data_IF_529555991933
#
_entry.id   IF_529555991933
#
_cell.length_a   1.000
_cell.length_b   1.000
_cell.length_c   1.000
_cell.angle_alpha   90.00
_cell.angle_beta   90.00
_cell.angle_gamma   90.00
#
_symmetry.space_group_name_H-M   'P 1'
#
loop_
_entity.id
_entity.type
_entity.pdbx_description
1 polymer ?
#
# COMPACT_ATOMS: atom_id res chain seq x y z
N UNK A 1 18.68 14.65 15.34
CA UNK A 1 18.98 13.18 15.28
C UNK A 1 18.58 12.43 16.49
N UNK A 2 17.94 11.42 16.04
CA UNK A 2 17.39 10.42 17.12
C UNK A 2 17.64 9.29 17.59
N UNK A 3 18.03 8.84 18.51
CA UNK A 3 19.01 7.01 18.39
C UNK A 3 18.01 6.14 18.09
N UNK A 4 16.47 6.53 18.67
CA UNK A 4 15.68 5.26 18.23
C UNK A 4 15.60 5.24 16.85
N UNK A 5 15.40 6.17 15.83
CA UNK A 5 15.32 5.47 14.44
C UNK A 5 16.59 5.21 13.89
N UNK A 6 17.76 5.24 14.20
CA UNK A 6 19.11 4.33 13.81
C UNK A 6 18.98 2.66 14.29
N UNK A 7 18.79 2.99 15.57
CA UNK A 7 18.49 1.48 16.09
C UNK A 7 17.08 1.17 15.29
N UNK A 8 16.29 1.40 14.91
CA UNK A 8 14.81 0.56 14.47
C UNK A 8 15.46 0.11 13.02
N UNK A 9 16.20 1.20 12.11
CA UNK A 9 17.16 0.58 11.01
C UNK A 9 17.62 -0.36 11.52
N UNK A 10 18.51 -0.61 12.18
CA UNK A 10 19.92 -1.60 12.62
C UNK A 10 19.07 -3.33 12.49
N UNK A 11 18.31 -2.93 13.38
CA UNK A 11 17.18 -3.66 13.72
C UNK A 11 16.28 -4.53 12.25
N UNK A 12 16.07 -3.59 10.96
CA UNK A 12 14.89 -3.87 10.22
C UNK A 12 16.40 -4.06 9.01
N UNK A 13 16.89 -3.81 8.98
CA UNK A 13 18.08 -4.32 8.37
C UNK A 13 18.54 -5.85 7.98
N UNK A 14 18.78 -6.31 9.65
CA UNK A 14 19.17 -7.65 10.61
C UNK A 14 18.25 -8.49 9.94
N UNK A 15 17.07 -7.97 10.82
CA UNK A 15 15.84 -9.01 10.19
C UNK A 15 15.21 -9.21 8.84
N UNK A 16 15.49 -8.58 7.98
CA UNK A 16 15.03 -8.57 6.32
C UNK A 16 15.39 -10.19 5.93
N UNK A 17 16.91 -10.13 6.34
CA UNK A 17 17.71 -11.37 5.79
C UNK A 17 17.20 -12.69 6.01
N UNK A 18 16.00 -12.51 7.20
CA UNK A 18 15.50 -13.74 7.50
C UNK A 18 14.36 -14.25 7.65
N UNK A 19 13.53 -13.36 6.67
CA UNK A 19 11.77 -13.51 6.25
C UNK A 19 11.86 -13.64 4.97
N UNK A 20 11.36 -13.93 4.33
CA UNK A 20 10.76 -14.04 2.89
C UNK A 20 10.01 -12.75 2.31
N UNK A 21 9.63 -12.32 3.31
CA UNK A 21 8.66 -10.60 3.13
C UNK A 21 8.65 -10.30 4.85
N UNK A 22 8.76 -8.73 4.63
CA UNK A 22 8.94 -7.96 5.28
C UNK A 22 7.54 -6.87 4.82
N UNK A 23 6.53 -6.80 5.32
CA UNK A 23 5.61 -5.53 5.71
C UNK A 23 6.18 -4.55 6.59
N UNK A 24 6.18 -3.12 5.73
CA UNK A 24 5.91 -1.65 6.62
C UNK A 24 4.86 -0.93 6.39
N UNK A 25 4.00 -1.12 7.34
CA UNK A 25 3.24 0.16 7.51
C UNK A 25 3.29 1.41 7.93
N UNK A 26 3.41 2.05 7.10
CA UNK A 26 3.71 3.79 7.01
C UNK A 26 2.45 4.47 7.46
N UNK A 27 2.79 5.97 8.16
CA UNK A 27 1.86 6.95 7.52
C UNK A 27 1.63 7.52 6.71
N UNK A 28 0.59 8.31 6.35
CA UNK A 28 0.64 9.14 5.49
C UNK A 28 1.42 10.07 5.21
N UNK A 29 2.84 9.80 4.25
CA UNK A 29 3.59 10.92 4.70
C UNK A 29 4.66 10.09 3.87
N UNK A 30 5.47 10.74 3.13
CA UNK A 30 6.74 10.16 2.80
C UNK A 30 8.00 10.99 3.04
N UNK A 31 8.12 12.24 4.12
CA UNK A 31 8.63 13.16 4.01
C UNK A 31 9.79 12.51 5.34
N UNK A 32 9.19 11.48 6.36
CA UNK A 32 10.37 10.65 7.17
C UNK A 32 10.89 9.72 6.62
N UNK A 33 10.56 9.04 5.01
CA UNK A 33 10.83 7.99 4.37
C UNK A 33 11.98 8.37 3.59
N UNK A 34 12.08 10.18 3.50
CA UNK A 34 13.43 11.01 2.97
C UNK A 34 14.38 10.87 2.93
N UNK A 35 14.42 11.29 4.35
CA UNK A 35 15.80 12.04 5.07
C UNK A 35 16.63 11.17 5.85
N UNK A 36 16.31 9.94 5.57
CA UNK A 36 17.38 8.69 6.30
C UNK A 36 17.37 7.11 6.24
N UNK A 37 16.69 6.91 4.60
CA UNK A 37 16.48 5.58 4.86
C UNK A 37 17.36 4.87 3.12
N UNK A 38 19.15 4.37 2.82
CA UNK A 38 18.88 3.26 2.28
C UNK A 38 17.96 2.23 2.42
N UNK A 39 16.90 2.05 2.38
CA UNK A 39 15.73 1.20 2.42
C UNK A 39 15.68 0.78 0.85
N UNK A 40 16.75 -0.01 0.69
CA UNK A 40 15.93 -0.97 -1.35
C UNK A 40 14.43 -1.46 -0.91
N UNK A 41 13.55 -0.54 -1.16
CA UNK A 41 12.09 -1.11 -1.38
C UNK A 41 12.00 -2.00 -2.16
N UNK A 42 11.41 -3.03 -2.61
CA UNK A 42 10.99 -3.81 -3.67
C UNK A 42 10.03 -3.35 -4.04
N UNK A 43 9.03 -3.52 -3.43
CA UNK A 43 7.35 -2.56 -3.91
C UNK A 43 6.97 -1.45 -3.03
N UNK A 44 6.10 -0.84 -3.22
CA UNK A 44 5.98 0.41 -2.47
C UNK A 44 4.27 0.39 -3.40
N UNK A 45 3.00 0.13 -2.47
CA UNK A 45 1.76 0.11 -2.37
C UNK A 45 1.27 1.21 -1.66
N UNK A 46 0.84 1.95 -2.68
CA UNK A 46 0.09 3.27 -1.65
C UNK A 46 -1.35 2.93 -2.29
N UNK A 47 -1.66 3.28 -0.43
CA UNK A 47 -3.57 3.17 -0.89
C UNK A 47 -4.18 4.40 -0.90
N UNK A 48 -5.48 4.65 -1.62
CA UNK A 48 -6.44 5.20 -1.53
C UNK A 48 -8.01 4.87 -1.37
N UNK A 49 -8.62 6.02 -1.11
CA UNK A 49 -10.19 5.70 -1.49
C UNK A 49 -10.76 5.80 -2.69
N UNK A 50 -11.85 5.79 -3.31
CA UNK A 50 -12.40 6.79 -4.84
C UNK A 50 -12.99 7.82 -4.52
N UNK A 51 -11.75 8.89 -4.02
CA UNK A 51 -11.96 10.04 -4.07
C UNK A 51 -11.10 10.94 -4.61
N UNK A 52 -11.40 11.90 -5.27
CA UNK A 52 -10.49 13.09 -6.06
C UNK A 52 -9.72 13.71 -5.20
N UNK A 53 -9.45 13.63 -3.70
CA UNK A 53 -9.01 13.90 -2.50
C UNK A 53 -7.96 12.91 -2.39
N UNK A 54 -8.18 12.00 -1.64
CA UNK A 54 -7.40 10.82 -1.83
C UNK A 54 -6.28 10.30 -2.80
N UNK A 55 -7.12 10.44 -4.49
CA UNK A 55 -6.44 10.03 -5.50
C UNK A 55 -5.14 10.99 -5.53
N UNK A 56 -5.51 12.40 -5.29
CA UNK A 56 -4.49 13.64 -6.00
C UNK A 56 -3.15 13.27 -4.72
N UNK A 57 -3.79 12.88 -3.43
CA UNK A 57 -2.92 13.04 -2.43
C UNK A 57 -1.77 11.52 -2.57
N UNK A 58 -2.03 10.58 -3.23
CA UNK A 58 -1.48 8.93 -3.64
C UNK A 58 -0.63 9.48 -4.43
N UNK A 59 -0.90 10.26 -5.70
CA UNK A 59 -0.06 10.68 -6.63
C UNK A 59 0.96 12.08 -6.67
N UNK A 60 0.53 12.45 -5.32
CA UNK A 60 1.78 13.28 -4.66
C UNK A 60 2.72 12.21 -4.23
N UNK A 61 2.61 11.38 -3.51
CA UNK A 61 3.20 10.31 -2.76
C UNK A 61 3.86 9.69 -3.67
N UNK A 62 3.26 9.22 -4.84
CA UNK A 62 3.94 8.35 -5.98
C UNK A 62 5.02 9.25 -6.61
N UNK A 63 4.74 11.05 -6.73
CA UNK A 63 5.95 11.57 -7.11
C UNK A 63 6.97 11.63 -6.45
N UNK A 64 6.58 12.32 -5.25
CA UNK A 64 7.71 12.40 -4.02
C UNK A 64 8.60 10.79 -3.92
N UNK A 65 8.09 10.01 -3.73
CA UNK A 65 8.67 8.44 -3.92
C UNK A 65 9.88 8.54 -4.97
N UNK A 66 9.83 8.54 -6.00
CA UNK A 66 10.30 8.79 -7.01
C UNK A 66 11.26 10.14 -7.41
N UNK A 67 10.83 11.22 -6.23
CA UNK A 67 11.89 12.41 -6.38
C UNK A 67 13.21 12.29 -5.05
N UNK A 68 12.44 11.67 -4.21
CA UNK A 68 13.33 11.03 -3.38
C UNK A 68 14.15 10.05 -3.86
N UNK A 69 15.75 9.76 -3.21
CA UNK A 69 16.88 9.16 -3.48
C UNK A 69 16.57 8.11 -2.70
N UNK A 70 15.08 7.36 -2.39
CA UNK A 70 14.76 5.99 -1.69
C UNK A 70 14.43 5.26 -3.23
N UNK A 71 15.81 3.82 -3.15
CA UNK A 71 15.68 3.00 -4.11
C UNK A 71 14.20 2.36 -3.67
N UNK A 72 13.03 3.05 -5.06
CA UNK A 72 11.73 1.69 -4.58
C UNK A 72 11.64 1.35 -6.53
N UNK A 73 11.78 -0.53 -6.13
CA UNK A 73 11.80 -0.79 -7.59
C UNK A 73 10.44 -1.06 -8.28
N UNK A 74 9.42 -1.33 -7.82
CA UNK A 74 8.07 -1.04 -8.03
C UNK A 74 7.01 -0.04 -7.27
N UNK A 75 6.05 0.90 -7.26
CA UNK A 75 5.16 1.59 -7.33
C UNK A 75 4.03 1.12 -7.47
N UNK A 76 3.13 0.68 -6.85
CA UNK A 76 1.75 0.60 -7.03
C UNK A 76 0.67 1.28 -6.25
N UNK A 77 -0.68 2.00 -7.27
CA UNK A 77 -1.62 2.34 -6.48
C UNK A 77 -2.67 2.03 -6.84
N UNK A 78 -3.23 1.22 -5.22
CA UNK A 78 -4.85 0.49 -5.22
C UNK A 78 -5.51 1.47 -4.79
N UNK A 79 -6.61 0.96 -5.06
CA UNK A 79 -8.11 2.00 -5.05
C UNK A 79 -8.80 0.78 -3.91
N UNK A 80 -9.05 1.28 -2.42
CA UNK A 80 -9.49 0.44 -1.28
C UNK A 80 -10.71 1.08 -1.02
N UNK A 81 -11.93 0.20 -1.08
CA UNK A 81 -13.14 0.62 -0.75
C UNK A 81 -13.79 0.90 -1.62
N UNK A 82 -13.65 0.26 -2.43
CA UNK A 82 -14.56 0.78 -3.71
C UNK A 82 -15.84 0.09 -3.72
N UNK A 83 -16.63 1.02 -4.53
CA UNK A 83 -18.52 0.46 -4.57
C UNK A 83 -18.24 -0.34 -6.14
N UNK A 84 -19.46 -0.73 -6.20
CA UNK A 84 -20.14 -1.23 -7.67
C UNK A 84 -20.34 0.13 -8.73
N UNK A 85 -20.79 1.55 -8.21
CA UNK A 85 -21.09 2.60 -8.93
C UNK A 85 -19.48 3.77 -9.23
N UNK A 86 -18.67 2.97 -8.74
CA UNK A 86 -16.87 3.56 -8.47
C UNK A 86 -16.80 4.04 -10.23
N UNK A 87 -17.17 5.15 -10.48
CA UNK A 87 -16.87 5.55 -11.87
C UNK A 87 -15.27 6.08 -12.13
N UNK A 88 -13.94 5.16 -12.49
CA UNK A 88 -12.85 5.63 -12.12
C UNK A 88 -12.04 6.80 -13.69
N UNK A 89 -13.07 6.97 -14.25
CA UNK A 89 -13.30 7.99 -15.26
C UNK A 89 -13.31 9.53 -14.74
N UNK A 90 -14.04 9.37 -13.74
CA UNK A 90 -14.45 10.79 -12.75
C UNK A 90 -13.21 10.43 -11.56
N UNK A 91 -12.44 9.96 -11.25
CA UNK A 91 -11.66 9.56 -10.21
C UNK A 91 -10.38 10.33 -10.53
N UNK A 92 -9.35 9.90 -11.78
CA UNK A 92 -8.65 10.65 -12.50
C UNK A 92 -8.33 9.82 -14.17
N UNK A 93 -8.14 11.10 -14.77
CA UNK A 93 -7.90 10.41 -16.19
C UNK A 93 -6.40 9.63 -16.32
N UNK A 94 -5.55 9.88 -15.58
CA UNK A 94 -4.08 9.11 -15.36
C UNK A 94 -3.80 7.81 -14.81
N UNK A 95 -4.90 7.20 -13.87
CA UNK A 95 -4.30 6.54 -12.80
C UNK A 95 -3.54 5.02 -13.05
N UNK A 96 -3.34 4.92 -14.35
CA UNK A 96 -2.40 3.98 -14.92
C UNK A 96 -1.23 4.83 -15.12
N UNK A 97 -0.53 5.94 -15.13
CA UNK A 97 0.45 6.30 -15.27
C UNK A 97 1.34 6.48 -14.16
N UNK A 98 0.48 6.43 -13.13
CA UNK A 98 1.10 6.72 -11.40
C UNK A 98 0.75 4.88 -11.11
N UNK A 99 0.77 3.95 -11.83
CA UNK A 99 1.09 2.23 -11.11
C UNK A 99 -0.47 1.79 -10.72
N UNK A 100 -1.36 2.16 -11.53
CA UNK A 100 -2.66 1.54 -10.59
C UNK A 100 -2.61 0.05 -10.92
N UNK A 101 -3.08 -0.79 -10.21
CA UNK A 101 -2.87 -2.35 -10.00
C UNK A 101 -4.10 -2.90 -9.78
N UNK A 102 -5.20 -2.04 -9.41
CA UNK A 102 -6.48 -2.83 -8.94
C UNK A 102 -7.69 -2.31 -8.15
N UNK A 103 -8.28 -2.41 -7.88
CA UNK A 103 -9.08 -2.06 -6.74
C UNK A 103 -9.47 -3.07 -5.60
N UNK A 104 -10.25 -2.77 -4.33
CA UNK A 104 -10.68 -3.60 -3.09
C UNK A 104 -11.58 -2.71 -3.31
N UNK A 105 -13.02 -4.08 -3.15
CA UNK A 105 -14.00 -3.27 -2.83
C UNK A 105 -14.77 -3.20 -1.67
N UNK A 106 -15.72 -2.63 -1.30
CA UNK A 106 -15.93 -2.40 -0.06
C UNK A 106 -16.84 -3.87 0.87
N UNK A 107 -15.89 -4.31 1.46
CA UNK A 107 -16.35 -6.27 1.57
C UNK A 107 -17.15 -5.79 3.36
N UNK A 108 -18.56 -6.50 3.79
CA UNK A 108 -19.01 -5.85 4.98
C UNK A 108 -18.24 -6.93 5.92
N UNK A 109 -17.57 -8.34 5.63
CA UNK A 109 -17.12 -9.22 6.30
C UNK A 109 -15.73 -8.52 7.01
N UNK A 110 -14.95 -7.48 6.49
CA UNK A 110 -13.80 -6.43 7.07
C UNK A 110 -14.44 -5.56 7.81
N UNK A 111 -15.40 -5.13 7.92
CA UNK A 111 -16.22 -4.24 8.86
C UNK A 111 -16.88 -4.79 10.00
N UNK A 112 -17.29 -6.07 9.52
CA UNK A 112 -18.15 -7.16 11.22
C UNK A 112 -17.17 -7.22 12.12
N UNK A 113 -15.38 -8.14 11.22
CA UNK A 113 -14.90 -8.30 11.88
C UNK A 113 -13.83 -7.27 12.90
N UNK A 114 -13.98 -6.35 12.16
CA UNK A 114 -13.50 -4.82 12.79
C UNK A 114 -14.17 -4.37 14.20
N UNK A 115 -15.51 -4.24 13.83
CA UNK A 115 -16.39 -3.78 14.82
C UNK A 115 -16.10 -5.06 15.97
N UNK A 116 -16.11 -6.38 15.69
CA UNK A 116 -16.03 -7.50 17.03
C UNK A 116 -14.44 -7.94 17.22
N UNK A 117 -13.42 -6.75 16.85
CA UNK A 117 -12.03 -7.79 17.69
C UNK A 117 -11.82 -8.89 16.43
N UNK A 118 -12.28 -9.15 15.91
CA UNK A 118 -12.25 -10.68 15.04
C UNK A 118 -10.69 -10.55 14.02
N UNK A 119 -10.31 -11.50 13.88
CA UNK A 119 -9.27 -11.70 13.07
C UNK A 119 -9.42 -11.70 11.76
N UNK A 120 -8.59 -10.58 11.08
CA UNK A 120 -9.01 -11.18 9.34
C UNK A 120 -8.31 -11.60 8.73
N UNK A 121 -7.25 -12.52 9.05
CA UNK A 121 -6.57 -13.19 8.28
C UNK A 121 -7.45 -14.86 8.26
N UNK A 122 -8.26 -14.86 9.23
CA UNK A 122 -9.48 -15.97 8.56
C UNK A 122 -10.81 -15.79 8.22
N UNK A 123 -10.30 -14.42 6.97
CA UNK A 123 -11.42 -13.79 5.92
C UNK A 123 -11.70 -15.27 5.44
N UNK A 124 -13.10 -15.95 4.74
CA UNK A 124 -13.16 -16.68 4.06
C UNK A 124 -12.19 -16.55 2.37
N UNK A 125 -12.07 -17.62 1.72
CA UNK A 125 -11.14 -17.10 0.71
C UNK A 125 -12.00 -17.02 -0.71
N UNK A 126 -13.77 -16.87 -0.36
CA UNK A 126 -14.51 -16.19 -1.44
C UNK A 126 -15.12 -14.67 -0.87
N UNK A 127 -14.28 -14.66 0.01
CA UNK A 127 -14.20 -12.56 0.06
C UNK A 127 -13.74 -12.06 -1.24
N UNK A 128 -14.87 -10.85 -0.94
CA UNK A 128 -14.74 -9.87 -2.43
C UNK A 128 -12.94 -9.50 -1.95
N UNK A 129 -12.67 -9.04 -0.95
CA UNK A 129 -11.54 -8.50 -0.35
C UNK A 129 -10.13 -9.11 -0.68
N UNK A 130 -10.53 -10.77 0.15
CA UNK A 130 -9.84 -11.90 -0.24
C UNK A 130 -9.02 -12.02 -1.47
N UNK A 131 -10.27 -12.17 -2.00
CA UNK A 131 -9.99 -12.23 -3.70
C UNK A 131 -9.36 -11.04 -4.41
N UNK A 132 -10.13 -9.62 -4.01
CA UNK A 132 -9.01 -8.56 -4.82
C UNK A 132 -7.42 -8.54 -4.35
N UNK A 133 -7.29 -8.94 -3.19
CA UNK A 133 -6.02 -8.58 -2.89
C UNK A 133 -4.96 -9.79 -3.68
N UNK A 134 -5.23 -10.78 -3.65
CA UNK A 134 -4.86 -12.09 -4.41
C UNK A 134 -4.63 -11.69 -5.97
N UNK A 135 -5.57 -10.98 -6.47
CA UNK A 135 -5.11 -10.68 -8.08
C UNK A 135 -4.28 -9.76 -7.95
N UNK A 136 -4.76 -8.99 -6.86
CA UNK A 136 -3.38 -7.23 -6.99
C UNK A 136 -2.09 -8.31 -6.74
N UNK A 137 -1.71 -9.03 -5.51
CA UNK A 137 -0.34 -9.67 -4.97
C UNK A 137 0.04 -10.58 -6.47
N UNK A 138 -0.59 -11.38 -7.12
CA UNK A 138 -0.30 -11.60 -8.34
C UNK A 138 0.03 -10.76 -9.32
N UNK A 139 -0.91 -9.90 -9.52
CA UNK A 139 -0.52 -8.78 -10.66
C UNK A 139 0.83 -7.79 -10.52
N UNK A 140 1.40 -7.86 -8.87
CA UNK A 140 2.48 -7.06 -8.79
C UNK A 140 3.37 -8.37 -8.62
N UNK A 141 3.21 -9.46 -8.87
CA UNK A 141 4.53 -10.34 -8.81
C UNK A 141 4.95 -10.77 -7.80
N UNK A 142 4.26 -10.69 -6.43
CA UNK A 142 4.54 -11.29 -5.18
C UNK A 142 4.26 -12.34 -4.64
N UNK A 143 3.25 -13.07 -5.28
CA UNK A 143 3.20 -14.47 -5.27
C UNK A 143 2.65 -14.85 -6.63
#
# INVERSE_FOLDING_TARGET
>A
YCAPNELLRVFISKISNRYQYVVMDNEAGMEHLSRRTTNDVDVLFIIAEPSLISIRSAIKVSQTAKQIKLKVKKIFLVLNRTRMDTDLKKLDTDLHGFGFIGMIPEDNLIKERGEKAGDLLSLPEDSLAVKAVGEIMRKAEII
#
